data_IF_848448101904
#
_entry.id   IF_848448101904
#
_cell.length_a   1.000
_cell.length_b   1.000
_cell.length_c   1.000
_cell.angle_alpha   90.00
_cell.angle_beta   90.00
_cell.angle_gamma   90.00
#
_symmetry.space_group_name_H-M   'P 1'
#
loop_
_entity.id
_entity.type
_entity.pdbx_description
1 polymer ?
#
# COMPACT_ATOMS: atom_id res chain seq x y z
N UNK A 1 -3.68 11.80 -4.39
CA UNK A 1 -2.71 11.72 -5.25
C UNK A 1 -3.15 13.21 -5.80
N UNK A 2 -1.31 14.10 -5.74
CA UNK A 2 -1.70 15.10 -6.22
C UNK A 2 -1.66 15.56 -7.47
N UNK A 3 -1.00 16.46 -7.56
CA UNK A 3 -0.77 17.11 -9.31
C UNK A 3 0.36 16.67 -9.63
N UNK A 4 1.41 16.62 -8.34
CA UNK A 4 2.90 16.13 -9.16
C UNK A 4 2.93 15.15 -9.13
N UNK A 5 3.84 14.38 -10.86
CA UNK A 5 3.85 13.08 -10.68
C UNK A 5 5.22 12.54 -9.77
N UNK A 6 5.06 11.87 -9.41
CA UNK A 6 6.14 11.01 -8.77
C UNK A 6 6.30 9.57 -9.35
N UNK A 7 7.81 9.41 -10.24
CA UNK A 7 8.26 8.70 -10.45
C UNK A 7 8.15 7.36 -9.63
N UNK A 8 8.48 7.51 -8.37
CA UNK A 8 8.23 6.16 -7.21
C UNK A 8 6.92 5.62 -7.10
N UNK A 9 5.76 6.30 -7.52
CA UNK A 9 4.77 6.25 -6.96
C UNK A 9 3.63 5.74 -7.99
N UNK A 10 3.38 4.45 -8.49
CA UNK A 10 2.20 3.98 -9.14
C UNK A 10 0.97 4.56 -8.76
N UNK A 11 0.55 5.62 -9.50
CA UNK A 11 -1.06 6.21 -8.57
C UNK A 11 -2.08 5.28 -9.47
N UNK A 12 -1.78 4.17 -10.42
CA UNK A 12 -3.10 3.63 -10.77
C UNK A 12 -3.48 2.24 -9.94
N UNK A 13 -2.22 1.49 -9.66
CA UNK A 13 -2.64 0.45 -9.04
C UNK A 13 -3.21 0.99 -7.45
N UNK A 14 -2.52 2.21 -6.89
CA UNK A 14 -3.55 2.59 -5.36
C UNK A 14 -4.55 2.81 -5.80
N UNK A 15 -5.50 3.93 -7.30
CA UNK A 15 -6.53 4.37 -6.78
C UNK A 15 -7.93 3.22 -7.56
N UNK A 16 -7.25 2.40 -8.07
CA UNK A 16 -7.61 1.30 -9.20
C UNK A 16 -8.75 0.43 -7.32
N UNK A 17 -7.96 0.36 -6.30
CA UNK A 17 -8.86 -0.01 -5.15
C UNK A 17 -10.11 0.94 -4.58
N UNK A 18 -9.97 1.80 -5.09
CA UNK A 18 -10.83 2.81 -4.60
C UNK A 18 -12.09 3.32 -6.01
N UNK A 19 -11.98 2.77 -7.13
CA UNK A 19 -13.04 2.94 -8.27
C UNK A 19 -12.39 2.65 -9.15
N UNK A 20 -12.65 2.52 -10.23
CA UNK A 20 -13.28 1.78 -11.58
C UNK A 20 -12.75 3.43 -12.45
N UNK A 21 -12.62 4.45 -11.91
CA UNK A 21 -12.68 5.89 -12.70
C UNK A 21 -11.93 6.44 -11.86
N UNK A 22 -10.87 7.14 -12.58
CA UNK A 22 -9.62 8.08 -11.86
C UNK A 22 -10.19 9.23 -11.13
N UNK A 23 -11.21 9.90 -11.56
CA UNK A 23 -11.98 10.72 -10.67
C UNK A 23 -12.67 10.68 -10.11
N UNK A 24 -13.60 9.09 -9.92
CA UNK A 24 -14.03 8.98 -8.91
C UNK A 24 -13.09 8.48 -7.44
N UNK A 25 -11.74 7.31 -8.09
CA UNK A 25 -11.03 6.66 -6.78
C UNK A 25 -10.42 7.93 -6.02
N UNK A 26 -10.36 9.45 -7.29
CA UNK A 26 -9.23 10.40 -6.06
C UNK A 26 -10.23 10.78 -4.95
N UNK A 27 -11.37 11.28 -5.37
CA UNK A 27 -12.36 11.07 -3.86
C UNK A 27 -12.31 10.38 -3.53
N UNK A 28 -12.83 9.37 -3.45
CA UNK A 28 -13.08 8.06 -2.27
C UNK A 28 -11.57 8.00 -1.72
N UNK A 29 -10.28 8.04 -2.24
CA UNK A 29 -8.54 8.09 -1.61
C UNK A 29 -8.65 9.04 -0.79
N UNK A 30 -9.52 9.90 -1.13
CA UNK A 30 -9.02 11.65 -0.66
C UNK A 30 -10.20 11.39 0.88
N UNK A 31 -11.56 10.90 0.53
CA UNK A 31 -12.16 10.78 1.52
C UNK A 31 -11.24 9.79 2.50
N UNK A 32 -11.21 8.61 2.31
CA UNK A 32 -10.28 7.31 2.96
C UNK A 32 -9.27 7.80 4.07
N UNK A 33 -8.15 8.98 3.22
CA UNK A 33 -7.07 9.75 4.07
C UNK A 33 -7.78 10.56 4.35
N UNK A 34 -8.81 11.24 4.62
CA UNK A 34 -9.47 12.22 5.43
C UNK A 34 -9.94 11.62 7.43
N UNK A 35 -10.53 10.28 7.05
CA UNK A 35 -11.04 9.35 7.92
C UNK A 35 -9.77 8.83 8.68
N UNK A 36 -8.40 8.63 7.61
CA UNK A 36 -7.33 8.15 8.32
C UNK A 36 -6.81 9.21 9.20
N UNK A 37 -6.80 10.50 9.39
CA UNK A 37 -6.18 11.97 10.10
C UNK A 37 -6.84 11.34 11.87
N UNK A 38 -8.24 11.14 11.46
CA UNK A 38 -8.91 11.12 12.60
C UNK A 38 -8.24 9.57 13.95
N UNK A 39 -7.47 8.81 12.89
CA UNK A 39 -6.65 7.50 13.85
C UNK A 39 -5.25 8.05 14.01
N UNK A 40 -4.98 9.77 13.85
CA UNK A 40 -3.41 10.21 14.50
C UNK A 40 -2.39 9.25 13.93
N UNK A 41 -1.25 9.20 14.31
CA UNK A 41 -0.07 8.19 14.46
C UNK A 41 -0.45 6.55 14.54
N UNK A 42 -0.05 5.69 13.87
CA UNK A 42 -0.61 4.36 14.03
C UNK A 42 0.58 3.53 14.19
N UNK A 43 1.48 3.47 15.12
CA UNK A 43 2.93 3.40 15.23
C UNK A 43 3.11 2.06 14.40
N UNK A 44 2.22 0.84 14.70
CA UNK A 44 1.87 -0.26 13.90
C UNK A 44 1.91 -0.20 12.49
N UNK A 45 1.79 1.15 11.37
CA UNK A 45 2.02 0.84 10.31
C UNK A 45 3.01 1.77 9.57
N UNK A 46 3.86 2.23 10.93
CA UNK A 46 5.39 2.86 10.68
C UNK A 46 6.51 2.72 11.39
N UNK A 47 7.75 2.73 10.22
CA UNK A 47 8.83 2.80 10.97
C UNK A 47 9.24 1.15 11.26
N UNK A 48 8.64 0.32 10.20
CA UNK A 48 8.71 -1.61 10.97
C UNK A 48 7.72 -1.98 11.70
N UNK A 49 6.56 -1.10 12.16
CA UNK A 49 5.94 -0.80 13.48
C UNK A 49 4.75 -2.32 13.03
N UNK A 50 4.44 -2.98 11.93
CA UNK A 50 3.88 -3.60 11.24
C UNK A 50 4.42 -5.05 11.66
N UNK A 51 5.31 -5.36 11.18
CA UNK A 51 6.60 -6.39 11.63
C UNK A 51 6.27 -6.52 13.24
N UNK A 52 6.97 -5.80 13.99
CA UNK A 52 6.41 -5.46 15.45
C UNK A 52 5.20 -6.28 15.97
N UNK A 53 4.02 -5.56 15.36
CA UNK A 53 2.96 -5.94 15.55
C UNK A 53 2.13 -7.04 15.56
N UNK A 54 2.59 -7.80 14.18
CA UNK A 54 2.46 -9.12 13.84
C UNK A 54 3.58 -10.35 14.79
N UNK A 55 4.60 -9.72 15.61
CA UNK A 55 5.31 -10.60 16.16
C UNK A 55 6.09 -11.16 15.25
N UNK A 56 6.54 -10.91 13.98
CA UNK A 56 7.39 -10.88 12.98
C UNK A 56 8.90 -10.72 13.26
N UNK A 57 9.83 -11.84 13.01
CA UNK A 57 11.09 -11.52 13.03
C UNK A 57 11.77 -10.60 11.59
N UNK A 58 13.01 -9.86 11.66
CA UNK A 58 13.35 -9.37 10.77
C UNK A 58 13.70 -10.49 9.16
N UNK A 59 14.11 -11.47 9.44
CA UNK A 59 13.84 -12.25 8.79
C UNK A 59 12.95 -13.48 7.80
N UNK A 60 11.58 -13.43 8.78
CA UNK A 60 10.13 -13.87 8.86
C UNK A 60 9.39 -12.86 7.61
N UNK A 61 9.97 -11.45 7.64
CA UNK A 61 9.03 -10.69 6.81
C UNK A 61 9.72 -10.59 5.51
N UNK A 62 10.94 -10.63 5.80
CA UNK A 62 11.95 -11.28 4.26
C UNK A 62 11.29 -12.18 3.87
N UNK A 63 11.08 -13.44 4.11
CA UNK A 63 10.33 -13.98 3.56
C UNK A 63 9.35 -14.03 3.07
N UNK A 64 7.92 -13.35 3.73
CA UNK A 64 6.49 -13.45 3.62
C UNK A 64 6.66 -12.60 2.12
N UNK A 65 7.30 -11.16 2.24
CA UNK A 65 7.75 -10.39 1.22
C UNK A 65 8.43 -11.13 -0.14
N UNK A 66 9.40 -11.94 -0.32
CA UNK A 66 9.70 -12.84 -1.10
C UNK A 66 8.56 -13.91 -1.65
N UNK A 67 8.04 -14.56 -0.96
CA UNK A 67 6.67 -15.21 -0.90
C UNK A 67 5.61 -14.88 -1.71
N UNK A 68 5.37 -13.43 -1.55
CA UNK A 68 3.94 -12.75 -1.45
C UNK A 68 5.09 -12.51 -3.89
N UNK A 69 5.77 -11.64 -3.31
CA UNK A 69 6.34 -11.76 -5.37
C UNK A 69 6.15 -12.89 -6.14
N UNK A 70 6.69 -14.69 -5.63
CA UNK A 70 6.60 -15.11 -6.07
C UNK A 70 5.16 -15.14 -6.55
N UNK A 71 4.10 -15.31 -5.81
CA UNK A 71 2.56 -15.85 -5.77
C UNK A 71 1.85 -14.76 -6.56
N UNK A 72 2.76 -13.46 -7.20
CA UNK A 72 2.30 -12.61 -7.61
C UNK A 72 2.67 -12.40 -9.28
N UNK A 73 4.01 -12.89 -9.08
CA UNK A 73 4.60 -13.71 -10.82
C UNK A 73 3.52 -14.86 -11.46
N UNK A 74 3.38 -16.06 -10.57
CA UNK A 74 2.80 -17.07 -10.71
C UNK A 74 1.16 -17.01 -11.04
N UNK A 75 0.55 -16.04 -10.59
CA UNK A 75 -0.99 -14.98 -10.80
C UNK A 75 -0.26 -14.27 -11.96
N UNK A 76 0.48 -13.86 -13.01
CA UNK A 76 0.66 -12.68 -13.77
C UNK A 76 0.22 -11.64 -12.77
N UNK A 77 0.56 -11.31 -11.75
CA UNK A 77 0.13 -10.12 -10.96
C UNK A 77 1.40 -9.43 -11.25
N UNK A 78 1.65 -8.36 -11.87
CA UNK A 78 3.40 -7.62 -11.90
C UNK A 78 3.08 -6.73 -10.59
N UNK A 79 3.99 -6.73 -9.45
CA UNK A 79 4.20 -6.08 -8.53
C UNK A 79 5.16 -5.14 -8.73
N UNK A 80 5.00 -3.97 -9.43
CA UNK A 80 5.38 -2.68 -9.88
C UNK A 80 6.17 -2.22 -8.02
N UNK A 81 7.78 -2.85 -7.89
CA UNK A 81 8.11 -1.66 -6.96
C UNK A 81 8.53 -0.23 -7.05
#
# INVERSE_FOLDING_TARGET
MGKIACEWQETRYVLGYFGKRISDARKSYDEYVKQGESLGRMPELVGGGLVRSLGMSQPGMVYAVRRGERLATEKGLMLTG
#
